data_IF_551972833140
#
_entry.id   IF_551972833140
#
_cell.length_a   1.000
_cell.length_b   1.000
_cell.length_c   1.000
_cell.angle_alpha   90.00
_cell.angle_beta   90.00
_cell.angle_gamma   90.00
#
_symmetry.space_group_name_H-M   'P 1'
#
loop_
_entity.id
_entity.type
_entity.pdbx_description
1 polymer ?
#
# COMPACT_ATOMS: atom_id res chain seq x y z
N UNK A 1 -8.15 -18.16 7.67
CA UNK A 1 -7.60 -18.27 8.99
C UNK A 1 -8.39 -18.72 10.22
N UNK A 2 -9.43 -18.40 10.77
CA UNK A 2 -10.23 -18.61 11.53
C UNK A 2 -10.80 -19.71 11.84
N UNK A 3 -11.87 -20.27 10.34
CA UNK A 3 -12.38 -21.50 9.99
C UNK A 3 -10.78 -22.79 10.37
N UNK A 4 -9.55 -22.32 9.38
CA UNK A 4 -8.89 -23.40 9.60
C UNK A 4 -8.28 -23.58 11.25
N UNK A 5 -7.99 -22.41 12.08
CA UNK A 5 -7.63 -22.39 13.46
C UNK A 5 -8.46 -22.77 14.48
N UNK A 6 -9.80 -23.14 14.17
CA UNK A 6 -11.03 -23.54 14.91
C UNK A 6 -11.05 -25.18 14.52
N UNK A 7 -10.70 -25.80 13.22
CA UNK A 7 -10.69 -26.89 12.44
C UNK A 7 -9.54 -27.39 13.23
N UNK A 8 -8.64 -27.10 13.28
CA UNK A 8 -7.27 -27.33 13.96
C UNK A 8 -7.62 -28.05 15.65
N UNK A 9 -8.18 -26.80 16.27
CA UNK A 9 -8.71 -26.76 17.59
C UNK A 9 -9.50 -28.08 17.46
N UNK A 10 -10.17 -28.45 17.06
CA UNK A 10 -11.57 -29.30 17.14
C UNK A 10 -10.76 -30.73 17.13
N UNK A 11 -9.53 -30.94 15.63
CA UNK A 11 -9.06 -32.25 15.60
C UNK A 11 -8.07 -32.70 16.28
N UNK A 12 -7.63 -31.67 17.19
CA UNK A 12 -6.27 -31.63 17.51
C UNK A 12 -6.17 -32.14 19.31
N UNK A 13 -7.22 -31.61 20.11
CA UNK A 13 -7.64 -31.22 21.30
C UNK A 13 -7.95 -32.51 21.73
N UNK A 14 -7.20 -32.65 22.77
CA UNK A 14 -7.21 -34.54 23.60
C UNK A 14 -8.24 -33.89 24.86
N UNK A 15 -8.80 -34.93 25.37
CA UNK A 15 -9.75 -35.10 26.28
C UNK A 15 -9.29 -34.82 27.92
N UNK A 16 -9.56 -34.06 28.80
CA UNK A 16 -8.98 -33.51 29.97
C UNK A 16 -9.50 -34.60 30.65
N UNK A 17 -9.39 -35.40 31.84
CA UNK A 17 -9.69 -35.90 32.97
C UNK A 17 -10.13 -34.65 34.19
N UNK A 18 -11.34 -34.41 34.31
CA UNK A 18 -12.20 -33.73 34.99
C UNK A 18 -12.34 -34.04 36.07
N UNK A 19 -12.47 -35.44 36.65
CA UNK A 19 -12.68 -36.56 38.29
C UNK A 19 -11.30 -37.48 37.87
N UNK A 20 -11.20 -37.38 39.39
CA UNK A 20 -9.90 -38.67 39.49
C UNK A 20 -10.32 -40.10 39.43
N UNK A 21 -12.21 -40.00 39.48
CA UNK A 21 -12.78 -41.26 40.00
C UNK A 21 -13.53 -42.06 38.26
N UNK A 22 -13.23 -41.07 37.25
CA UNK A 22 -13.70 -41.80 36.21
C UNK A 22 -12.28 -41.43 35.20
N UNK A 23 -12.06 -43.25 34.61
CA UNK A 23 -10.76 -43.32 33.90
C UNK A 23 -11.24 -42.34 32.63
N UNK A 24 -10.25 -41.78 31.79
CA UNK A 24 -10.89 -41.17 30.41
C UNK A 24 -10.90 -42.66 29.53
N UNK A 25 -11.81 -43.12 28.72
CA UNK A 25 -11.86 -44.28 28.20
C UNK A 25 -11.93 -44.30 26.68
N UNK A 26 -11.72 -42.92 26.17
CA UNK A 26 -11.96 -42.73 24.86
C UNK A 26 -10.33 -41.46 24.67
N UNK A 27 -9.82 -41.78 23.89
CA UNK A 27 -8.64 -40.72 23.68
C UNK A 27 -8.80 -39.96 22.35
N UNK A 28 -8.29 -39.71 21.66
CA UNK A 28 -8.61 -38.71 20.14
C UNK A 28 -7.15 -39.17 19.60
N UNK A 29 -7.08 -40.29 18.55
CA UNK A 29 -6.03 -40.55 18.06
C UNK A 29 -5.08 -39.71 17.09
N UNK A 30 -5.57 -38.02 17.12
CA UNK A 30 -5.38 -37.33 16.81
C UNK A 30 -4.50 -36.50 17.36
N UNK A 31 -5.04 -36.90 18.47
CA UNK A 31 -4.57 -35.63 19.56
C UNK A 31 -2.84 -35.67 19.90
N UNK A 32 -2.78 -34.21 20.14
CA UNK A 32 -1.30 -33.73 20.64
C UNK A 32 -1.09 -33.49 21.52
N UNK A 33 0.27 -33.60 22.25
CA UNK A 33 0.52 -33.49 23.38
C UNK A 33 0.15 -32.26 24.11
N UNK A 34 -0.15 -32.31 25.29
CA UNK A 34 -0.58 -30.99 25.96
C UNK A 34 0.20 -29.96 25.77
N UNK A 35 1.45 -30.23 25.63
CA UNK A 35 2.43 -29.00 25.23
C UNK A 35 2.54 -28.60 24.29
N UNK A 36 2.55 -29.14 23.22
CA UNK A 36 2.39 -29.07 21.83
C UNK A 36 1.22 -28.13 21.50
N UNK A 37 0.16 -28.55 22.10
CA UNK A 37 -0.67 -28.26 21.80
C UNK A 37 -1.10 -26.74 22.22
N UNK A 38 -0.81 -26.47 23.68
CA UNK A 38 -0.76 -25.33 23.78
C UNK A 38 -0.05 -24.25 23.31
N UNK A 39 1.41 -24.89 22.96
CA UNK A 39 2.27 -23.45 22.18
C UNK A 39 1.48 -23.54 21.15
N UNK A 40 1.05 -23.88 20.01
CA UNK A 40 0.29 -24.09 19.39
C UNK A 40 -0.97 -22.94 19.64
N UNK A 41 -1.35 -23.55 19.92
CA UNK A 41 -2.93 -22.62 20.39
C UNK A 41 -2.04 -21.34 20.60
N UNK A 42 -1.62 -20.96 21.71
CA UNK A 42 -0.88 -19.72 22.06
C UNK A 42 -0.62 -18.79 20.22
N UNK A 43 0.31 -19.29 19.51
CA UNK A 43 0.50 -19.29 18.15
C UNK A 43 -0.29 -18.59 17.23
N UNK A 44 -1.54 -19.44 17.25
CA UNK A 44 -2.85 -19.36 16.44
C UNK A 44 -3.31 -17.87 17.38
N UNK A 45 -3.45 -17.97 18.84
CA UNK A 45 -4.01 -16.71 19.34
C UNK A 45 -3.04 -15.09 18.84
N UNK A 46 -1.98 -15.19 19.10
CA UNK A 46 -0.93 -14.31 18.58
C UNK A 46 -1.54 -13.85 17.21
N UNK A 47 -1.35 -15.19 16.03
CA UNK A 47 -1.26 -14.67 14.50
C UNK A 47 -2.72 -13.79 14.32
N UNK A 48 -3.88 -14.20 15.51
CA UNK A 48 -4.92 -13.66 14.92
C UNK A 48 -5.30 -12.24 15.89
N UNK A 49 -4.39 -11.96 16.94
CA UNK A 49 -4.09 -10.83 17.24
C UNK A 49 -3.52 -9.74 16.56
N UNK A 50 -2.48 -10.27 16.05
CA UNK A 50 -1.42 -9.85 14.52
C UNK A 50 -2.10 -9.71 13.63
N UNK A 51 -3.30 -10.25 13.37
CA UNK A 51 -3.77 -10.03 12.23
C UNK A 51 -4.61 -8.88 11.99
N UNK A 52 -5.82 -8.77 13.28
CA UNK A 52 -7.00 -7.58 14.08
C UNK A 52 -6.20 -6.48 14.20
N UNK A 53 -4.76 -6.37 14.56
CA UNK A 53 -4.17 -5.18 14.64
C UNK A 53 -3.79 -4.85 13.08
N UNK A 54 -3.25 -5.30 12.19
CA UNK A 54 -2.68 -4.99 10.71
C UNK A 54 -4.25 -4.49 10.18
N UNK A 55 -5.54 -4.95 10.82
CA UNK A 55 -6.77 -4.63 9.92
C UNK A 55 -6.77 -3.29 10.31
N UNK A 56 -6.50 -2.98 11.85
CA UNK A 56 -6.82 -1.48 12.50
C UNK A 56 -6.17 -0.79 11.88
N UNK A 57 -4.45 -0.89 11.79
CA UNK A 57 -3.66 0.17 11.08
C UNK A 57 -4.10 0.30 9.69
N UNK A 58 -4.43 -0.68 8.97
CA UNK A 58 -4.86 -0.20 8.08
C UNK A 58 -6.13 0.44 7.30
N UNK A 59 -6.95 -0.02 8.50
CA UNK A 59 -8.15 1.24 8.36
C UNK A 59 -7.55 2.69 8.99
N UNK A 60 -6.89 2.88 9.79
CA UNK A 60 -6.47 4.14 9.94
C UNK A 60 -5.09 4.64 8.85
N UNK A 61 -5.02 3.92 8.12
CA UNK A 61 -4.30 4.19 6.89
C UNK A 61 -4.94 4.88 5.51
N UNK A 62 -6.29 4.50 6.06
CA UNK A 62 -7.28 4.58 4.59
C UNK A 62 -7.35 6.25 4.35
N UNK A 63 -7.06 6.68 3.10
CA UNK A 63 -7.18 8.34 2.88
C UNK A 63 -8.61 8.28 2.49
N UNK A 64 -9.00 9.58 2.87
CA UNK A 64 -10.07 9.84 2.25
C UNK A 64 -11.49 9.41 3.02
N UNK A 65 -11.43 8.72 4.08
CA UNK A 65 -12.38 8.29 4.93
C UNK A 65 -12.96 9.69 5.62
N UNK A 66 -12.46 10.86 6.07
CA UNK A 66 -12.39 11.79 6.86
C UNK A 66 -13.21 12.77 6.64
N UNK A 67 -13.16 12.66 4.99
CA UNK A 67 -13.49 13.85 4.50
C UNK A 67 -14.70 13.73 3.83
N UNK A 68 -15.71 14.80 4.12
CA UNK A 68 -17.59 14.06 3.31
C UNK A 68 -16.90 14.18 1.71
N UNK A 69 -17.89 13.47 0.95
CA UNK A 69 -17.50 13.46 -0.39
C UNK A 69 -17.47 14.62 -0.99
N UNK A 70 -18.30 15.43 -0.78
CA UNK A 70 -18.57 16.77 -1.05
C UNK A 70 -17.25 17.59 -1.07
N UNK A 71 -16.87 17.53 0.06
CA UNK A 71 -15.14 18.31 0.05
C UNK A 71 -14.65 17.45 -0.49
N UNK A 72 -14.00 16.15 -0.97
CA UNK A 72 -13.50 15.76 -1.73
C UNK A 72 -13.50 16.18 -3.20
N UNK A 73 -14.58 16.08 -3.55
CA UNK A 73 -15.10 16.43 -4.74
C UNK A 73 -14.64 18.28 -4.98
N UNK A 74 -14.67 19.10 -3.78
CA UNK A 74 -14.25 20.26 -3.91
C UNK A 74 -12.88 20.75 -3.89
N UNK A 75 -12.10 20.06 -2.89
CA UNK A 75 -10.87 19.92 -3.23
C UNK A 75 -9.82 18.70 -4.62
N UNK A 76 -10.54 17.68 -5.12
CA UNK A 76 -10.46 17.84 -6.86
C UNK A 76 -10.68 18.46 -7.84
N UNK A 77 -11.66 19.24 -7.79
CA UNK A 77 -12.10 20.73 -8.44
C UNK A 77 -10.97 21.14 -8.29
N UNK A 78 -10.92 22.16 -7.35
CA UNK A 78 -9.55 23.10 -6.81
C UNK A 78 -8.69 22.80 -7.63
N UNK A 79 -7.78 21.63 -7.54
CA UNK A 79 -6.73 21.00 -7.71
C UNK A 79 -6.61 20.80 -9.39
N UNK A 80 -7.95 20.19 -10.21
CA UNK A 80 -7.58 20.04 -11.51
C UNK A 80 -7.86 21.59 -11.84
N UNK A 81 -8.23 22.77 -11.48
CA UNK A 81 -7.93 23.98 -11.74
C UNK A 81 -6.80 25.07 -11.78
N UNK A 82 -6.40 24.36 -10.32
CA UNK A 82 -4.59 24.47 -10.75
C UNK A 82 -3.49 23.90 -11.20
N UNK A 83 -3.92 22.53 -11.54
CA UNK A 83 -3.13 22.17 -12.60
C UNK A 83 -3.05 22.92 -14.05
N UNK A 84 -4.78 22.86 -14.57
CA UNK A 84 -5.02 23.50 -15.96
C UNK A 84 -4.02 25.24 -15.82
N UNK A 85 -3.88 26.06 -14.62
CA UNK A 85 -3.07 27.20 -14.56
C UNK A 85 -1.28 26.49 -15.13
N UNK A 86 -0.95 25.80 -14.03
CA UNK A 86 0.44 25.31 -13.92
C UNK A 86 0.73 24.74 -15.83
N UNK A 87 -0.49 23.88 -16.22
CA UNK A 87 0.08 23.63 -17.40
C UNK A 87 -0.03 24.62 -18.28
N UNK A 88 -1.07 26.10 -18.72
CA UNK A 88 -0.79 26.75 -19.34
C UNK A 88 0.72 27.98 -19.32
N UNK A 89 0.69 28.14 -18.12
CA UNK A 89 2.28 28.85 -17.75
C UNK A 89 3.63 27.78 -17.97
N UNK A 90 3.53 26.65 -18.10
CA UNK A 90 4.40 25.51 -18.47
C UNK A 90 4.77 25.72 -20.03
N UNK A 91 3.18 25.44 -21.10
CA UNK A 91 2.87 25.87 -21.96
C UNK A 91 4.04 27.24 -22.59
N UNK A 92 3.50 28.06 -21.96
CA UNK A 92 4.23 29.75 -22.25
C UNK A 92 5.68 29.16 -21.92
N UNK A 93 6.27 29.09 -21.26
CA UNK A 93 7.92 29.25 -20.78
C UNK A 93 8.01 28.29 -21.84
N UNK A 94 7.61 26.85 -22.24
CA UNK A 94 8.16 26.08 -23.00
C UNK A 94 8.24 26.83 -24.59
N UNK A 95 7.49 27.49 -24.87
CA UNK A 95 7.54 28.34 -26.31
C UNK A 95 8.54 29.28 -25.86
N UNK A 96 8.59 30.54 -25.01
CA UNK A 96 9.35 31.12 -25.09
C UNK A 96 10.55 30.44 -24.77
N UNK A 97 11.27 29.71 -24.19
CA UNK A 97 12.37 28.37 -23.92
C UNK A 97 12.74 28.39 -25.65
N UNK A 98 11.73 27.65 -26.43
CA UNK A 98 12.12 27.30 -27.96
C UNK A 98 12.27 29.03 -28.65
N UNK A 99 11.54 29.53 -28.35
CA UNK A 99 12.04 31.23 -29.13
C UNK A 99 13.31 31.59 -28.97
N UNK A 100 13.70 31.45 -28.09
CA UNK A 100 14.83 32.19 -27.59
C UNK A 100 16.12 31.03 -28.39
N UNK A 101 15.68 29.76 -27.68
CA UNK A 101 16.75 29.15 -28.76
C UNK A 101 16.78 29.05 -30.24
N UNK A 102 15.83 28.85 -30.81
CA UNK A 102 15.20 29.31 -32.54
C UNK A 102 16.39 30.55 -32.42
N UNK A 103 16.39 31.42 -31.97
CA UNK A 103 17.32 32.72 -32.01
C UNK A 103 18.93 33.26 -31.67
N UNK A 104 19.12 32.12 -30.94
CA UNK A 104 20.11 31.66 -30.32
C UNK A 104 20.51 30.70 -31.72
N UNK A 105 19.61 29.70 -32.02
CA UNK A 105 20.51 29.16 -33.59
C UNK A 105 20.59 29.24 -34.77
N UNK A 106 19.54 30.44 -34.99
CA UNK A 106 20.01 31.37 -36.28
C UNK A 106 21.28 32.17 -36.20
N UNK A 107 21.50 32.60 -34.63
CA UNK A 107 22.71 33.66 -34.68
C UNK A 107 23.56 33.03 -34.87
N UNK A 108 24.45 31.28 -34.40
CA UNK A 108 25.12 30.59 -34.63
C UNK A 108 25.02 30.54 -35.99
N UNK A 109 24.39 30.05 -36.35
CA UNK A 109 24.11 29.82 -38.38
C UNK A 109 25.08 31.02 -38.86
N UNK A 110 24.04 32.26 -38.93
CA UNK A 110 24.32 33.44 -39.83
C UNK A 110 25.89 33.63 -39.22
N UNK A 111 26.43 33.46 -37.74
CA UNK A 111 28.12 33.77 -37.43
C UNK A 111 28.74 32.84 -37.85
N UNK A 112 28.36 31.77 -38.46
CA UNK A 112 29.29 30.38 -38.77
C UNK A 112 29.19 30.16 -40.75
N UNK A 113 28.19 31.15 -41.13
CA UNK A 113 28.13 31.69 -42.47
C UNK A 113 29.28 32.88 -43.05
N UNK A 114 29.00 33.78 -42.05
CA UNK A 114 30.01 34.90 -42.51
C UNK A 114 31.78 34.77 -42.08
N UNK A 115 32.12 33.57 -41.27
CA UNK A 115 33.25 32.91 -40.98
C UNK A 115 33.40 32.35 -42.75
N UNK A 116 32.51 31.02 -43.14
CA UNK A 116 32.53 30.10 -44.10
C UNK A 116 32.70 31.41 -45.16
N UNK A 117 32.04 32.19 -45.84
CA UNK A 117 32.40 33.30 -46.50
C UNK A 117 33.53 34.22 -46.87
N UNK A 118 34.05 34.32 -45.61
CA UNK A 118 35.52 34.90 -45.46
C UNK A 118 36.99 34.12 -46.43
N UNK A 119 36.48 33.13 -46.18
CA UNK A 119 37.59 31.84 -46.87
C UNK A 119 37.56 31.57 -48.62
N UNK A 120 36.88 31.95 -49.33
CA UNK A 120 36.92 32.22 -50.47
C UNK A 120 37.31 33.73 -51.66
#
# INVERSE_FOLDING_TARGET
MLFSSLHYLHKRAGMVQVSSDIPVTQQNSNAESSDDFSQRTQEIATDICRQAKKIDTLAESLPGTTNAIGELEKDFQELNRENEQVTVELQEANRQARELLDSLSAMLTAIADNFGSSTT
#
